data_IF_513391961806
#
_entry.id   IF_513391961806
#
_cell.length_a   1.000
_cell.length_b   1.000
_cell.length_c   1.000
_cell.angle_alpha   90.00
_cell.angle_beta   90.00
_cell.angle_gamma   90.00
#
_symmetry.space_group_name_H-M   'P 1'
#
loop_
_entity.id
_entity.type
_entity.pdbx_description
1 polymer ?
#
# COMPACT_ATOMS: atom_id res chain seq x y z
N UNK A 1 30.47 12.12 -1.12
CA UNK A 1 30.01 13.78 -0.55
C UNK A 1 28.56 14.12 -1.82
N UNK A 2 27.79 13.69 -1.30
CA UNK A 2 25.88 13.74 -1.48
C UNK A 2 26.18 14.80 -2.25
N UNK A 3 26.00 15.16 -3.70
CA UNK A 3 25.45 16.60 -4.19
C UNK A 3 24.21 16.38 -3.34
N UNK A 4 24.02 17.27 -2.64
CA UNK A 4 22.91 17.72 -1.92
C UNK A 4 21.85 18.22 -2.81
N UNK A 5 21.15 18.20 -3.34
CA UNK A 5 20.20 18.68 -4.45
C UNK A 5 19.86 19.97 -4.11
N UNK A 6 19.28 20.18 -2.77
CA UNK A 6 19.04 21.49 -2.46
C UNK A 6 20.20 21.85 -1.06
N UNK A 7 20.50 23.31 -1.45
CA UNK A 7 21.59 24.03 -0.29
C UNK A 7 20.99 24.24 0.81
N UNK A 8 21.74 24.33 1.62
CA UNK A 8 22.01 25.04 3.29
C UNK A 8 21.06 25.92 3.05
N UNK A 9 22.07 27.23 2.53
CA UNK A 9 21.31 28.58 2.46
C UNK A 9 20.50 28.79 1.46
N UNK A 10 19.56 28.14 0.98
CA UNK A 10 18.32 28.62 0.39
C UNK A 10 17.40 27.40 1.33
N UNK A 11 17.69 26.68 2.79
CA UNK A 11 16.93 26.45 3.24
C UNK A 11 16.51 27.88 4.22
N UNK A 12 17.84 27.84 4.59
CA UNK A 12 17.40 29.09 5.28
C UNK A 12 17.39 30.37 5.20
N UNK A 13 17.11 30.75 3.87
CA UNK A 13 16.37 31.91 3.23
C UNK A 13 14.93 31.66 3.21
N UNK A 14 14.59 30.41 2.97
CA UNK A 14 13.23 30.22 3.13
C UNK A 14 12.28 30.13 4.30
N UNK A 15 12.89 29.76 5.62
CA UNK A 15 12.72 30.28 7.46
C UNK A 15 12.63 31.30 7.51
N UNK A 16 13.67 32.18 6.73
CA UNK A 16 13.63 33.95 6.55
C UNK A 16 12.64 34.49 5.73
N UNK A 17 12.31 34.62 5.17
CA UNK A 17 11.05 35.00 4.10
C UNK A 17 9.68 34.35 4.27
N UNK A 18 9.87 33.13 4.12
CA UNK A 18 8.37 32.62 3.90
C UNK A 18 7.26 33.07 4.82
N UNK A 19 6.23 33.39 4.92
CA UNK A 19 5.88 33.26 6.08
C UNK A 19 4.21 32.74 6.35
N UNK A 20 3.97 32.25 4.88
CA UNK A 20 2.07 31.66 5.37
C UNK A 20 2.14 29.97 4.79
N UNK A 21 1.23 29.38 5.02
CA UNK A 21 1.19 28.14 4.61
C UNK A 21 1.25 28.13 2.75
N UNK A 22 0.80 29.03 2.26
CA UNK A 22 0.80 29.08 0.65
C UNK A 22 2.18 29.37 0.39
N UNK A 23 2.70 29.98 0.85
CA UNK A 23 4.11 30.69 0.72
C UNK A 23 4.99 29.67 0.52
N UNK A 24 4.94 28.54 1.66
CA UNK A 24 5.82 27.13 1.71
C UNK A 24 5.04 26.20 0.70
N UNK A 25 3.86 26.06 0.33
CA UNK A 25 3.54 25.43 -0.55
C UNK A 25 3.17 25.43 -1.89
N UNK A 26 3.29 27.42 -2.39
CA UNK A 26 4.30 27.36 -3.37
C UNK A 26 5.43 27.09 -3.77
N UNK A 27 5.96 27.49 -2.64
CA UNK A 27 7.68 27.08 -2.53
C UNK A 27 8.12 25.56 -2.98
N UNK A 28 7.63 24.97 -2.15
CA UNK A 28 8.01 23.11 -2.01
C UNK A 28 7.72 22.91 -3.07
N UNK A 29 6.27 23.20 -3.70
CA UNK A 29 5.98 22.35 -5.08
C UNK A 29 7.12 22.89 -5.71
N UNK A 30 7.74 23.97 -5.89
CA UNK A 30 9.04 24.47 -6.69
C UNK A 30 10.07 23.48 -7.32
N UNK A 31 10.91 23.50 -5.91
CA UNK A 31 12.01 22.92 -4.85
C UNK A 31 11.68 21.15 -5.72
N UNK A 32 11.06 20.65 -5.47
CA UNK A 32 9.87 19.20 -5.59
C UNK A 32 10.45 19.25 -7.22
N UNK A 33 9.91 19.98 -8.27
CA UNK A 33 9.43 19.89 -9.63
C UNK A 33 10.75 20.10 -10.57
N UNK A 34 11.55 21.26 -9.74
CA UNK A 34 13.08 21.27 -9.81
C UNK A 34 13.79 20.68 -9.87
N UNK A 35 13.67 19.40 -8.62
CA UNK A 35 14.91 18.21 -8.12
C UNK A 35 14.94 17.27 -8.96
N UNK A 36 15.48 15.93 -9.06
CA UNK A 36 15.34 14.93 -9.78
C UNK A 36 14.64 13.54 -8.58
N UNK A 37 14.13 14.08 -8.03
CA UNK A 37 13.47 13.09 -7.19
C UNK A 37 11.71 12.32 -8.00
N UNK A 38 11.73 11.27 -7.36
CA UNK A 38 10.57 10.55 -8.21
C UNK A 38 9.62 10.67 -7.42
N UNK A 39 7.85 10.70 -7.87
CA UNK A 39 6.54 10.61 -7.24
C UNK A 39 5.85 9.07 -7.64
N UNK A 40 5.75 8.54 -6.46
CA UNK A 40 4.87 7.36 -7.49
C UNK A 40 4.44 6.39 -5.98
N UNK A 41 4.80 7.03 -4.72
CA UNK A 41 3.94 6.07 -3.29
C UNK A 41 2.99 6.90 -2.37
N UNK A 42 1.72 7.49 -3.48
CA UNK A 42 0.52 7.68 -3.18
C UNK A 42 0.27 9.12 -4.17
N UNK A 43 1.48 9.95 -4.59
CA UNK A 43 0.90 10.95 -5.88
C UNK A 43 2.50 10.99 -6.35
N UNK A 44 1.52 11.58 -7.74
CA UNK A 44 2.17 11.44 -8.81
C UNK A 44 3.26 12.74 -9.53
N UNK A 45 3.31 14.01 -9.07
CA UNK A 45 3.43 15.03 -9.08
C UNK A 45 3.70 16.26 -8.23
N UNK A 46 4.61 16.51 -8.05
CA UNK A 46 5.13 17.67 -7.22
C UNK A 46 3.94 18.69 -6.10
N UNK A 47 3.26 18.65 -6.73
CA UNK A 47 2.09 19.66 -6.05
C UNK A 47 0.86 18.50 -4.75
N UNK A 48 0.72 17.52 -5.13
CA UNK A 48 -0.22 16.78 -4.31
C UNK A 48 1.28 16.00 -3.15
N UNK A 49 1.91 15.79 -3.95
CA UNK A 49 3.23 15.16 -2.94
C UNK A 49 3.48 16.83 -1.85
N UNK A 50 3.78 17.98 -2.04
CA UNK A 50 4.23 18.87 -1.41
C UNK A 50 2.83 19.27 -0.16
N UNK A 51 1.82 18.78 -0.80
CA UNK A 51 0.31 18.87 -0.01
C UNK A 51 0.25 17.79 0.78
N UNK A 52 1.11 16.84 0.92
CA UNK A 52 1.02 14.80 1.68
C UNK A 52 1.80 15.68 2.22
N UNK A 53 3.01 16.43 2.40
CA UNK A 53 4.32 16.84 3.20
C UNK A 53 4.09 17.66 4.27
N UNK A 54 3.52 18.67 3.74
CA UNK A 54 2.99 20.35 4.70
C UNK A 54 1.83 19.98 5.32
N UNK A 55 0.82 19.35 5.35
CA UNK A 55 -0.62 19.01 6.15
C UNK A 55 0.39 18.28 6.99
N UNK A 56 -0.01 17.00 6.73
CA UNK A 56 0.10 15.90 8.14
C UNK A 56 1.65 16.58 8.87
N UNK A 57 2.67 17.20 8.19
CA UNK A 57 3.67 18.11 9.19
C UNK A 57 3.32 18.63 10.06
N UNK A 58 2.03 19.81 9.92
CA UNK A 58 1.61 20.60 10.39
C UNK A 58 0.51 20.26 11.39
N UNK A 59 0.25 18.97 11.23
CA UNK A 59 -1.17 18.27 11.97
C UNK A 59 -2.39 19.06 11.29
N UNK A 60 -2.20 19.06 10.26
CA UNK A 60 -3.44 19.57 9.61
C UNK A 60 -3.75 18.25 8.61
N UNK A 61 -5.34 18.36 8.75
CA UNK A 61 -6.03 17.75 7.82
C UNK A 61 -6.12 17.81 6.32
N UNK A 62 -5.99 16.94 5.64
CA UNK A 62 -6.49 16.97 3.98
C UNK A 62 -7.60 17.97 3.33
N UNK A 63 -8.24 18.11 3.83
CA UNK A 63 -9.84 18.83 3.85
C UNK A 63 -9.52 20.33 4.34
N UNK A 64 -8.50 20.33 5.62
CA UNK A 64 -8.21 21.76 6.01
C UNK A 64 -8.78 23.33 5.17
N UNK A 65 -9.47 23.84 5.96
CA UNK A 65 -10.07 24.95 5.35
C UNK A 65 -9.12 25.75 4.67
N UNK A 66 -9.41 26.29 3.34
CA UNK A 66 -8.62 27.46 2.40
C UNK A 66 -8.24 28.54 3.21
N UNK A 67 -8.55 29.22 4.11
CA UNK A 67 -8.34 30.13 4.30
C UNK A 67 -7.12 29.76 5.66
N UNK A 68 -6.71 28.75 5.92
CA UNK A 68 -5.52 28.52 7.00
C UNK A 68 -4.33 28.53 5.70
N UNK A 69 -4.60 28.35 4.59
CA UNK A 69 -3.51 28.76 3.74
C UNK A 69 -2.58 29.92 3.68
N UNK A 70 -3.51 31.11 4.27
CA UNK A 70 -3.01 32.49 4.69
C UNK A 70 -2.45 32.59 6.02
N UNK A 71 -2.62 31.80 6.60
CA UNK A 71 -2.16 31.59 8.28
C UNK A 71 -0.38 31.54 8.42
N UNK A 72 -0.03 32.29 9.25
CA UNK A 72 1.52 31.98 9.30
C UNK A 72 1.98 31.39 10.16
N UNK A 73 3.16 30.83 9.75
CA UNK A 73 3.62 29.63 10.49
C UNK A 73 4.75 30.42 11.48
N UNK A 74 4.99 29.87 12.80
CA UNK A 74 5.64 30.06 13.62
C UNK A 74 7.28 29.37 13.15
N UNK A 75 8.34 30.03 13.76
CA UNK A 75 9.73 29.71 13.18
C UNK A 75 9.81 28.41 13.54
N UNK A 76 9.46 27.33 14.76
CA UNK A 76 9.61 25.87 14.58
C UNK A 76 8.75 25.40 13.80
N UNK A 77 7.65 26.07 13.20
CA UNK A 77 6.73 25.01 12.36
C UNK A 77 7.94 25.29 10.92
N UNK A 78 8.39 26.35 10.61
CA UNK A 78 9.35 26.93 9.61
C UNK A 78 10.16 25.64 9.29
N UNK A 79 11.50 25.72 10.30
CA UNK A 79 12.35 24.43 10.93
C UNK A 79 11.95 23.19 10.27
N UNK A 80 10.99 22.99 10.96
CA UNK A 80 10.02 21.39 10.66
C UNK A 80 10.28 21.00 9.39
N UNK A 81 9.31 22.32 8.77
CA UNK A 81 8.90 22.19 7.21
C UNK A 81 10.63 21.83 6.24
N UNK A 82 11.42 23.07 6.40
CA UNK A 82 12.68 22.65 5.82
C UNK A 82 13.20 21.38 6.28
N UNK A 83 13.69 21.37 7.33
CA UNK A 83 14.22 20.16 7.34
C UNK A 83 13.52 18.46 6.79
N UNK A 84 11.76 18.47 6.83
CA UNK A 84 11.62 17.48 5.65
C UNK A 84 11.70 17.56 4.56
N UNK A 85 12.08 18.61 4.02
CA UNK A 85 11.76 19.16 2.31
C UNK A 85 13.24 18.84 2.33
N UNK A 86 14.64 18.79 2.64
CA UNK A 86 15.50 18.78 2.73
C UNK A 86 15.96 17.25 3.07
N UNK A 87 15.29 16.50 4.07
CA UNK A 87 15.70 14.87 3.80
C UNK A 87 14.50 14.19 2.26
N UNK A 88 13.37 14.59 2.22
CA UNK A 88 12.57 14.46 1.21
C UNK A 88 13.66 14.77 0.02
N UNK A 89 14.48 15.83 -0.63
CA UNK A 89 15.12 16.21 -1.98
C UNK A 89 16.22 15.38 -2.04
N UNK A 90 17.06 15.46 -0.68
CA UNK A 90 18.59 14.99 -0.22
C UNK A 90 18.49 13.62 -0.34
N UNK A 91 17.64 12.98 0.61
CA UNK A 91 17.44 10.91 0.95
C UNK A 91 17.05 10.67 -0.16
N UNK A 92 16.18 11.28 -0.68
CA UNK A 92 14.79 10.82 -1.68
C UNK A 92 14.08 9.91 -0.68
N UNK A 93 13.91 10.36 0.63
CA UNK A 93 13.15 9.71 1.64
C UNK A 93 11.88 9.80 1.09
N UNK A 94 10.70 8.46 0.40
CA UNK A 94 9.07 8.70 0.37
C UNK A 94 8.49 9.60 1.59
N UNK A 95 7.60 10.82 0.90
CA UNK A 95 6.69 11.69 2.22
C UNK A 95 5.93 10.79 2.85
N UNK A 96 5.11 9.08 2.75
CA UNK A 96 4.70 8.60 3.52
C UNK A 96 5.74 8.21 4.56
N UNK A 97 6.86 7.77 4.06
CA UNK A 97 7.25 7.74 5.45
C UNK A 97 8.25 8.90 6.42
N UNK A 98 7.88 9.92 5.92
CA UNK A 98 8.42 11.70 6.45
C UNK A 98 7.37 11.76 7.59
N UNK A 99 6.32 11.42 6.87
CA UNK A 99 4.86 12.11 7.71
C UNK A 99 4.28 10.65 8.64
N UNK A 100 4.65 9.00 8.37
CA UNK A 100 4.06 8.34 8.82
C UNK A 100 2.29 7.92 8.47
N UNK A 101 2.52 8.45 7.33
CA UNK A 101 0.73 8.30 7.14
C UNK A 101 0.73 8.34 4.84
N UNK A 102 0.13 6.65 5.11
CA UNK A 102 -0.02 7.13 3.60
C UNK A 102 -1.70 6.28 3.56
N UNK A 103 -2.53 6.63 2.44
CA UNK A 103 -3.71 6.74 2.24
C UNK A 103 -4.26 5.37 1.14
N UNK A 104 -5.24 4.86 1.84
CA UNK A 104 -5.24 3.81 1.14
C UNK A 104 -7.28 3.41 1.11
N UNK A 105 -7.75 3.52 0.06
CA UNK A 105 -9.05 3.60 -0.05
C UNK A 105 -10.10 4.35 0.99
N UNK A 106 -9.31 5.95 0.88
CA UNK A 106 -9.79 6.93 1.11
C UNK A 106 -9.34 7.20 3.01
N UNK A 107 -8.95 6.08 3.08
CA UNK A 107 -8.68 5.98 4.76
C UNK A 107 -6.90 6.06 5.50
N UNK A 108 -6.18 6.69 5.96
CA UNK A 108 -5.14 7.15 6.36
C UNK A 108 -4.61 6.16 7.21
N UNK A 109 -3.42 5.68 7.04
CA UNK A 109 -2.81 4.43 7.85
C UNK A 109 -1.54 4.97 7.92
N UNK A 110 -0.97 4.39 9.34
CA UNK A 110 0.46 4.58 10.30
C UNK A 110 1.37 3.45 8.85
N UNK A 111 2.55 4.27 8.52
CA UNK A 111 3.36 3.69 7.47
C UNK A 111 5.08 3.84 8.49
N UNK A 112 5.85 2.98 8.33
CA UNK A 112 7.44 3.22 8.27
C UNK A 112 8.01 1.76 7.06
N UNK A 113 9.46 2.53 7.39
CA UNK A 113 9.84 1.46 6.86
C UNK A 113 9.90 -0.08 6.80
N UNK A 114 9.55 -0.16 7.85
CA UNK A 114 8.95 -1.50 8.32
C UNK A 114 7.88 -2.33 7.04
N UNK A 115 7.35 -1.94 6.48
CA UNK A 115 5.90 -2.02 5.31
C UNK A 115 6.05 -1.34 4.25
N UNK A 116 5.60 -1.84 3.12
CA UNK A 116 5.00 -1.43 2.03
C UNK A 116 3.95 -0.08 1.74
N UNK A 117 4.05 1.03 1.32
CA UNK A 117 3.65 1.99 1.21
C UNK A 117 2.32 1.82 0.01
N UNK A 118 0.95 1.94 0.98
CA UNK A 118 0.21 1.33 0.59
C UNK A 118 -0.14 2.17 -1.18
N UNK A 119 -0.73 0.97 -1.78
CA UNK A 119 -0.86 1.74 -3.67
C UNK A 119 -2.00 0.54 -3.97
N UNK A 120 -2.08 -0.65 -3.61
CA UNK A 120 -3.22 -1.69 -4.44
C UNK A 120 -4.30 -1.18 -5.11
N UNK A 121 -4.72 -1.75 -6.20
CA UNK A 121 -5.89 -1.17 -6.83
C UNK A 121 -7.77 -2.03 -5.75
N UNK A 122 -7.11 -3.03 -5.00
CA UNK A 122 -7.77 -3.28 -4.22
C UNK A 122 -8.76 -2.82 -3.53
N UNK A 123 -8.52 -1.40 -3.21
CA UNK A 123 -9.38 -0.55 -2.83
C UNK A 123 -10.80 -0.28 -3.73
N UNK A 124 -10.60 -0.20 -5.10
CA UNK A 124 -11.95 -0.47 -6.00
C UNK A 124 -12.77 -1.51 -5.74
N UNK A 125 -12.41 -2.52 -5.61
CA UNK A 125 -12.84 -3.90 -5.15
C UNK A 125 -13.61 -3.96 -3.84
N UNK A 126 -12.64 -3.23 -2.74
CA UNK A 126 -13.51 -3.51 -1.47
C UNK A 126 -15.00 -1.94 -1.21
N UNK A 127 -14.54 -1.42 -2.30
CA UNK A 127 -15.46 -0.39 -1.95
C UNK A 127 -16.86 -0.77 -2.54
N UNK A 128 -16.53 -1.80 -4.28
CA UNK A 128 -17.91 -1.80 -4.39
C UNK A 128 -18.31 -3.46 -3.85
N UNK A 129 -17.63 -3.81 -2.61
CA UNK A 129 -17.39 -5.20 -2.24
C UNK A 129 -17.58 -6.75 -3.00
N UNK A 130 -16.59 -6.34 -3.95
CA UNK A 130 -16.00 -7.41 -4.85
C UNK A 130 -17.29 -7.60 -6.07
N UNK A 131 -18.31 -6.73 -6.25
CA UNK A 131 -19.22 -7.24 -7.31
C UNK A 131 -18.45 -7.24 -8.52
N UNK A 132 -19.23 -7.81 -9.28
CA UNK A 132 -20.17 -8.88 -9.37
C UNK A 132 -19.92 -10.37 -9.06
N UNK A 133 -18.66 -10.78 -8.49
CA UNK A 133 -18.35 -12.12 -8.13
C UNK A 133 -18.82 -12.67 -6.77
N UNK A 134 -19.35 -11.89 -5.77
CA UNK A 134 -19.87 -11.92 -4.27
C UNK A 134 -21.20 -11.25 -4.93
N UNK A 135 -21.94 -12.31 -4.98
CA UNK A 135 -23.54 -12.54 -4.85
C UNK A 135 -24.32 -12.00 -3.79
N UNK A 136 -23.49 -12.39 -2.86
CA UNK A 136 -24.23 -12.06 -1.59
C UNK A 136 -23.43 -11.80 -0.70
N UNK A 137 -22.69 -10.26 -0.81
CA UNK A 137 -21.79 -10.23 0.01
C UNK A 137 -21.46 -10.13 1.48
N UNK A 138 -23.18 -9.90 2.12
CA UNK A 138 -23.36 -10.07 3.15
C UNK A 138 -23.37 -11.34 4.41
N UNK A 139 -23.12 -12.36 3.42
CA UNK A 139 -22.95 -13.87 3.34
C UNK A 139 -21.59 -13.99 3.62
N UNK A 140 -20.45 -13.46 3.65
CA UNK A 140 -19.01 -13.29 4.23
C UNK A 140 -18.98 -13.00 5.37
N UNK A 141 -18.40 -14.06 6.00
CA UNK A 141 -17.94 -14.40 7.54
C UNK A 141 -16.63 -14.19 7.59
N UNK A 142 -15.42 -15.21 6.89
CA UNK A 142 -14.28 -15.34 7.43
C UNK A 142 -13.92 -14.89 5.90
N UNK A 143 -12.72 -13.79 6.05
CA UNK A 143 -11.74 -13.13 5.28
C UNK A 143 -10.50 -13.55 5.47
N UNK A 144 -9.46 -13.72 4.85
CA UNK A 144 -7.97 -13.90 4.72
C UNK A 144 -7.07 -12.34 4.22
N UNK A 145 -6.53 -11.89 4.20
CA UNK A 145 -5.36 -10.60 3.41
C UNK A 145 -3.95 -11.58 3.94
N UNK A 146 -3.54 -11.98 2.66
CA UNK A 146 -2.44 -12.86 2.48
C UNK A 146 -1.43 -11.33 2.11
N UNK A 147 -0.10 -11.37 2.80
CA UNK A 147 1.01 -10.25 2.35
C UNK A 147 0.24 -8.81 3.43
N UNK A 148 -0.26 -8.93 3.91
CA UNK A 148 -0.83 -7.95 4.64
C UNK A 148 -0.29 -6.71 5.06
N UNK A 149 1.10 -6.20 4.60
CA UNK A 149 2.03 -5.44 5.27
C UNK A 149 1.56 -4.55 6.34
N UNK A 150 1.03 -3.60 6.27
CA UNK A 150 0.53 -2.04 7.20
C UNK A 150 -0.89 -2.53 7.82
N UNK A 151 -1.48 -3.54 6.69
CA UNK A 151 -2.84 -3.95 7.80
C UNK A 151 -3.86 -3.38 6.98
N UNK A 152 -3.41 -2.56 5.89
CA UNK A 152 -4.76 -1.48 4.74
C UNK A 152 -5.76 -2.43 4.24
N UNK A 153 -5.49 -3.55 3.80
CA UNK A 153 -6.08 -3.97 3.07
C UNK A 153 -7.45 -4.89 4.07
N UNK A 154 -6.62 -5.87 4.56
CA UNK A 154 -7.72 -6.24 5.81
C UNK A 154 -7.63 -5.22 6.61
N UNK A 155 -7.86 -4.47 7.17
CA UNK A 155 -8.96 -3.00 7.91
C UNK A 155 -9.71 -2.48 6.90
N UNK A 156 -9.52 -2.44 5.42
CA UNK A 156 -10.66 -1.98 4.78
C UNK A 156 -11.64 -3.10 4.23
N UNK A 157 -10.96 -4.15 4.20
CA UNK A 157 -11.86 -5.49 4.37
C UNK A 157 -13.15 -5.55 5.22
N UNK A 158 -12.53 -5.27 6.62
CA UNK A 158 -13.38 -5.78 7.62
C UNK A 158 -14.51 -4.34 7.80
N UNK A 159 -14.10 -2.87 7.11
CA UNK A 159 -15.35 -1.70 7.59
C UNK A 159 -15.88 -2.08 6.02
N UNK A 160 -15.54 -3.02 5.22
CA UNK A 160 -16.38 -2.74 3.96
C UNK A 160 -17.35 -4.04 4.48
N UNK A 161 -17.01 -5.15 5.29
CA UNK A 161 -17.63 -6.99 5.78
C UNK A 161 -18.01 -6.21 6.85
N UNK A 162 -19.06 -5.29 7.76
CA UNK A 162 -19.32 -4.91 9.12
C UNK A 162 -19.40 -6.51 9.80
N UNK A 163 -19.87 -7.81 9.51
CA UNK A 163 -19.91 -9.05 10.22
C UNK A 163 -18.60 -10.29 9.79
N UNK A 164 -17.71 -9.99 8.99
CA UNK A 164 -16.80 -10.40 8.69
C UNK A 164 -15.56 -10.47 10.00
N UNK A 165 -14.85 -11.72 9.90
CA UNK A 165 -13.87 -11.88 10.89
C UNK A 165 -12.78 -11.57 9.74
N UNK A 166 -11.48 -11.07 9.79
CA UNK A 166 -10.05 -10.89 9.14
C UNK A 166 -9.36 -11.44 9.72
N UNK A 167 -8.50 -12.46 9.13
CA UNK A 167 -6.55 -12.97 9.64
C UNK A 167 -6.43 -11.95 8.84
N UNK A 168 -5.21 -11.50 9.73
CA UNK A 168 -4.30 -10.70 8.65
C UNK A 168 -3.03 -11.31 8.49
N UNK A 169 -2.79 -11.57 7.77
CA UNK A 169 -1.47 -12.57 7.80
C UNK A 169 -0.08 -11.99 7.26
N UNK A 170 1.28 -11.94 7.70
CA UNK A 170 2.36 -11.89 7.30
C UNK A 170 3.68 -12.61 7.57
N UNK A 171 4.61 -12.79 7.03
CA UNK A 171 5.87 -13.31 7.05
C UNK A 171 6.74 -12.66 8.03
N UNK A 172 6.66 -11.39 7.90
CA UNK A 172 7.19 -10.05 9.03
C UNK A 172 6.68 -9.84 9.98
N UNK A 173 7.30 -10.10 10.94
CA UNK A 173 6.93 -9.76 12.36
C UNK A 173 6.79 -8.07 12.43
N UNK A 174 7.62 -7.36 11.89
CA UNK A 174 8.16 -5.86 12.20
C UNK A 174 6.77 -5.51 11.24
N UNK A 175 6.44 -5.64 10.07
CA UNK A 175 5.33 -5.31 9.36
C UNK A 175 4.37 -5.67 10.29
N UNK A 176 4.15 -6.84 11.04
CA UNK A 176 2.72 -7.39 12.02
C UNK A 176 2.78 -6.38 13.56
N UNK A 177 4.18 -5.47 13.52
CA UNK A 177 3.66 -4.71 14.73
C UNK A 177 2.80 -3.29 13.80
N UNK A 178 3.36 -2.89 12.96
CA UNK A 178 2.46 -1.81 11.90
C UNK A 178 0.98 -2.10 11.85
N UNK A 179 0.67 -3.47 11.50
CA UNK A 179 -0.74 -3.61 11.10
C UNK A 179 -1.45 -3.55 12.56
N UNK A 180 -0.63 -4.20 13.87
CA UNK A 180 -0.94 -3.66 14.97
C UNK A 180 -1.47 -2.42 15.59
N UNK A 181 -0.63 -1.63 14.91
CA UNK A 181 -1.15 0.03 14.84
C UNK A 181 -1.97 0.19 14.84
N UNK A 182 -2.29 0.01 13.17
CA UNK A 182 -3.32 0.75 12.49
C UNK A 182 -4.56 0.25 12.97
N UNK A 183 -4.45 -1.60 13.42
CA UNK A 183 -5.87 -2.12 13.88
C UNK A 183 -6.27 -1.82 15.10
N UNK A 184 -5.34 -1.31 16.16
CA UNK A 184 -5.91 -0.05 17.23
C UNK A 184 -6.50 0.73 16.98
N UNK A 185 -5.27 1.97 16.09
CA UNK A 185 -5.93 3.39 15.78
C UNK A 185 -7.80 3.11 15.34
N UNK A 186 -7.83 1.98 14.16
CA UNK A 186 -9.31 2.11 13.60
C UNK A 186 -10.14 1.03 14.78
N UNK A 187 -9.89 0.84 15.89
CA UNK A 187 -10.67 0.21 17.09
C UNK A 187 -10.92 -1.52 16.25
N UNK A 188 -10.15 -2.20 15.68
CA UNK A 188 -10.53 -2.73 15.10
C UNK A 188 -10.04 -4.29 16.09
N UNK A 189 -9.64 -4.43 17.17
CA UNK A 189 -8.91 -5.19 17.72
C UNK A 189 -10.27 -7.23 18.07
N UNK A 190 -11.18 -6.85 17.81
CA UNK A 190 -12.15 -8.00 18.07
C UNK A 190 -12.56 -8.48 16.63
N UNK A 191 -11.99 -7.58 15.41
CA UNK A 191 -12.77 -8.54 14.41
C UNK A 191 -10.75 -8.32 13.14
N UNK A 192 -9.89 -8.21 13.71
CA UNK A 192 -8.88 -8.22 12.72
C UNK A 192 -7.50 -8.81 13.36
N UNK A 193 -7.23 -9.95 12.93
CA UNK A 193 -6.36 -10.73 13.82
C UNK A 193 -4.99 -10.62 12.70
N UNK A 194 -3.96 -9.99 13.72
CA UNK A 194 -2.56 -9.80 12.85
C UNK A 194 -1.93 -11.51 13.27
N UNK A 195 -1.58 -12.21 12.46
CA UNK A 195 -0.82 -13.76 12.44
C UNK A 195 0.40 -13.51 11.42
N UNK A 196 1.51 -14.21 12.21
CA UNK A 196 2.93 -14.44 10.98
C UNK A 196 2.51 -15.53 10.93
N UNK A 197 2.53 -15.90 9.26
CA UNK A 197 2.57 -16.69 8.85
C UNK A 197 3.62 -16.41 7.26
N UNK A 198 4.31 -17.75 6.86
CA UNK A 198 4.55 -17.93 5.55
C UNK A 198 2.85 -18.29 4.98
N UNK A 199 2.62 -17.37 4.10
CA UNK A 199 1.83 -17.84 3.32
C UNK A 199 0.60 -18.52 4.30
N UNK A 200 -0.12 -19.80 4.35
CA UNK A 200 -1.22 -20.47 5.00
C UNK A 200 -0.31 -21.33 6.25
N UNK A 201 0.93 -21.01 6.29
CA UNK A 201 1.84 -22.00 7.72
C UNK A 201 0.99 -21.65 9.02
N UNK A 202 0.80 -20.27 9.34
CA UNK A 202 -0.02 -19.76 10.43
C UNK A 202 -1.52 -20.08 10.74
N UNK A 203 -1.93 -20.48 9.68
CA UNK A 203 -3.52 -20.91 9.64
C UNK A 203 -4.19 -22.56 9.60
N UNK A 204 -3.60 -23.18 9.99
CA UNK A 204 -3.80 -24.50 9.58
C UNK A 204 -5.22 -24.78 9.73
N UNK A 205 -6.05 -25.25 8.98
CA UNK A 205 -7.69 -25.89 9.07
C UNK A 205 -8.40 -24.69 8.74
N UNK A 206 -8.38 -23.54 8.82
CA UNK A 206 -8.68 -22.77 8.76
C UNK A 206 -9.62 -22.55 7.44
N UNK A 207 -10.64 -22.23 7.03
CA UNK A 207 -11.59 -21.72 5.85
C UNK A 207 -12.20 -20.56 6.05
N UNK A 208 -11.91 -19.50 4.35
CA UNK A 208 -12.48 -18.48 3.79
C UNK A 208 -13.32 -18.51 3.24
N UNK A 209 -14.11 -17.80 3.22
CA UNK A 209 -15.18 -16.76 2.13
C UNK A 209 -14.85 -16.48 1.20
N UNK A 210 -13.32 -15.48 1.50
CA UNK A 210 -12.29 -14.71 0.51
C UNK A 210 -11.47 -14.64 1.14
N UNK A 211 -10.21 -14.71 0.08
CA UNK A 211 -9.05 -14.89 0.26
C UNK A 211 -8.53 -13.82 -0.60
N UNK A 212 -7.99 -12.69 -0.07
CA UNK A 212 -7.43 -11.81 -1.04
C UNK A 212 -6.00 -11.78 -0.98
N UNK A 213 -5.19 -11.11 -1.67
CA UNK A 213 -3.20 -11.69 -1.59
C UNK A 213 -3.15 -10.28 -2.49
N UNK A 214 -2.13 -9.71 -1.94
CA UNK A 214 -1.32 -8.48 -2.44
C UNK A 214 0.54 -9.44 -2.13
N UNK A 215 0.45 -10.23 -2.62
CA UNK A 215 2.19 -10.53 -2.65
C UNK A 215 3.16 -10.22 -3.48
N UNK A 216 4.37 -10.02 -2.77
CA UNK A 216 5.53 -9.59 -3.80
C UNK A 216 5.50 -9.94 -5.01
N UNK A 217 5.31 -9.09 -6.26
CA UNK A 217 5.32 -9.50 -7.91
C UNK A 217 6.54 -8.49 -8.25
N UNK A 218 7.76 -7.98 -7.82
CA UNK A 218 8.65 -7.47 -9.03
C UNK A 218 9.47 -8.37 -9.05
N UNK A 219 10.15 -8.82 -10.31
CA UNK A 219 10.99 -9.67 -10.88
C UNK A 219 12.34 -8.96 -10.68
N UNK A 220 13.20 -9.37 -11.04
CA UNK A 220 14.98 -8.82 -10.66
C UNK A 220 15.34 -8.04 -11.18
N UNK A 221 14.80 -7.64 -12.80
CA UNK A 221 15.06 -6.93 -13.27
C UNK A 221 14.81 -5.97 -13.10
N UNK A 222 13.18 -5.83 -13.11
CA UNK A 222 12.68 -4.49 -12.53
C UNK A 222 12.86 -3.63 -11.23
N UNK A 223 13.42 -4.82 -9.87
CA UNK A 223 14.37 -4.27 -8.40
C UNK A 223 15.20 -3.14 -9.31
N UNK A 224 16.32 -3.99 -10.42
CA UNK A 224 17.22 -2.73 -10.64
C UNK A 224 17.00 -1.41 -10.91
N UNK A 225 15.72 -0.91 -11.77
CA UNK A 225 16.13 0.05 -12.21
C UNK A 225 15.09 0.98 -11.69
N UNK A 226 14.47 0.11 -10.30
CA UNK A 226 13.59 0.88 -9.65
C UNK A 226 14.35 2.62 -9.15
N UNK A 227 13.43 3.68 -8.99
CA UNK A 227 13.85 5.09 -8.59
C UNK A 227 14.32 4.91 -7.17
N UNK A 228 15.18 6.14 -6.77
CA UNK A 228 15.99 5.84 -5.07
C UNK A 228 14.77 5.72 -4.42
N UNK A 229 13.77 6.10 -4.79
CA UNK A 229 12.50 6.13 -3.16
C UNK A 229 12.34 4.80 -3.11
N UNK A 230 11.93 4.12 -4.25
CA UNK A 230 11.41 2.39 -3.66
C UNK A 230 12.48 1.66 -3.23
N UNK A 231 13.91 2.06 -2.93
CA UNK A 231 15.07 1.20 -2.04
C UNK A 231 14.77 1.25 -0.79
N UNK A 232 14.15 2.42 -0.49
CA UNK A 232 13.22 2.79 0.83
C UNK A 232 12.38 1.66 1.65
N UNK A 233 11.55 1.36 0.48
CA UNK A 233 10.97 0.19 0.94
C UNK A 233 11.58 -1.11 0.85
N UNK A 234 10.98 -2.02 2.41
CA UNK A 234 11.55 -3.36 2.59
C UNK A 234 11.44 -4.50 1.06
N UNK A 235 12.67 -4.77 1.04
CA UNK A 235 12.96 -5.78 -0.48
C UNK A 235 12.23 -6.63 -0.39
N UNK A 236 11.86 -7.38 0.96
CA UNK A 236 10.61 -8.62 1.07
C UNK A 236 9.27 -8.46 0.65
N UNK A 237 8.84 -7.33 0.33
CA UNK A 237 7.58 -6.52 0.33
C UNK A 237 7.24 -6.26 -1.01
N UNK A 238 8.52 -6.45 -2.13
CA UNK A 238 8.82 -6.21 -3.45
C UNK A 238 9.09 -7.61 -4.36
N UNK A 239 10.05 -8.04 -3.73
CA UNK A 239 10.66 -9.02 -4.62
C UNK A 239 10.54 -10.04 -4.51
N UNK A 240 9.99 -11.37 -5.53
CA UNK A 240 9.59 -12.52 -5.54
C UNK A 240 10.15 -13.38 -6.74
N UNK A 241 11.44 -13.66 -6.17
CA UNK A 241 11.57 -15.51 -7.00
C UNK A 241 12.56 -14.25 -8.37
N UNK A 242 12.90 -14.89 -9.58
CA UNK A 242 13.03 -14.50 -10.51
C UNK A 242 11.61 -14.23 -11.84
N UNK A 243 10.90 -14.78 -11.57
CA UNK A 243 9.93 -13.82 -12.42
C UNK A 243 8.52 -13.36 -11.57
N UNK A 244 8.64 -13.00 -10.40
CA UNK A 244 7.84 -12.23 -9.61
C UNK A 244 6.88 -13.08 -8.72
N UNK A 245 7.00 -14.68 -9.14
CA UNK A 245 5.69 -15.65 -9.03
C UNK A 245 5.99 -16.58 -8.01
N UNK A 246 7.17 -16.71 -7.06
CA UNK A 246 7.01 -17.44 -6.55
C UNK A 246 6.65 -17.65 -5.39
N UNK A 247 5.89 -16.56 -4.38
CA UNK A 247 4.99 -16.52 -3.55
C UNK A 247 3.32 -16.54 -4.00
N UNK A 248 3.29 -16.11 -5.33
CA UNK A 248 2.29 -16.59 -6.01
C UNK A 248 2.06 -18.55 -6.11
N UNK A 249 2.96 -18.72 -6.30
CA UNK A 249 2.89 -20.02 -7.05
C UNK A 249 2.51 -20.98 -5.61
N UNK A 250 3.26 -20.94 -4.78
CA UNK A 250 2.68 -21.58 -3.21
C UNK A 250 1.12 -20.96 -2.77
N UNK A 251 0.49 -19.72 -2.75
CA UNK A 251 -1.15 -19.28 -3.12
C UNK A 251 -1.69 -20.58 -3.69
N UNK A 252 -1.08 -20.19 -5.04
CA UNK A 252 -2.10 -21.11 -6.13
C UNK A 252 -2.34 -22.93 -5.60
N UNK A 253 -1.30 -23.20 -5.08
CA UNK A 253 -0.90 -24.45 -4.83
C UNK A 253 -2.03 -24.49 -3.65
N UNK A 254 -2.35 -23.97 -2.84
CA UNK A 254 -2.44 -24.40 -1.09
C UNK A 254 -4.15 -23.57 -1.43
N UNK A 255 -4.10 -22.44 -2.08
CA UNK A 255 -5.43 -21.60 -1.58
C UNK A 255 -6.78 -22.85 -1.48
N UNK A 256 -7.14 -23.68 -2.30
CA UNK A 256 -8.01 -24.71 -2.33
C UNK A 256 -8.36 -25.46 -0.87
N UNK A 257 -7.18 -25.40 -0.45
CA UNK A 257 -7.22 -26.49 0.75
C UNK A 257 -7.82 -25.29 2.37
N UNK A 258 -7.54 -23.99 1.79
CA UNK A 258 -8.48 -22.77 2.50
C UNK A 258 -9.52 -21.79 2.82
N UNK A 259 -10.18 -22.36 0.94
CA UNK A 259 -11.39 -22.08 0.74
C UNK A 259 -12.29 -22.34 1.41
N UNK A 260 -13.18 -22.28 1.60
CA UNK A 260 -14.65 -22.81 1.67
C UNK A 260 -15.06 -22.59 -0.06
N UNK A 261 -16.37 -23.63 -0.20
CA UNK A 261 -16.50 -24.62 -1.63
C UNK A 261 -17.15 -23.38 -2.40
N UNK A 262 -18.15 -22.46 -2.07
CA UNK A 262 -18.15 -21.22 -2.95
C UNK A 262 -17.08 -20.03 -2.47
N UNK A 263 -16.33 -20.47 -1.81
CA UNK A 263 -14.91 -19.24 -1.87
C UNK A 263 -14.28 -18.91 -2.95
N UNK A 264 -13.89 -17.72 -3.12
CA UNK A 264 -13.09 -17.26 -4.35
C UNK A 264 -11.94 -16.52 -3.39
N UNK A 265 -10.57 -16.51 -4.56
CA UNK A 265 -9.68 -15.92 -4.12
C UNK A 265 -9.28 -14.93 -5.44
N UNK A 266 -8.60 -13.79 -4.90
CA UNK A 266 -8.50 -12.96 -5.19
C UNK A 266 -6.82 -12.51 -5.42
N UNK A 267 -6.06 -12.08 -6.17
CA UNK A 267 -4.21 -12.56 -6.19
C UNK A 267 -4.24 -10.85 -7.31
N UNK A 268 -3.30 -10.17 -6.57
CA UNK A 268 -2.25 -8.97 -7.23
C UNK A 268 -1.08 -9.52 -7.90
N UNK A 269 -1.13 -9.61 -8.95
CA UNK A 269 0.36 -9.55 -9.32
C UNK A 269 1.21 -8.72 -10.44
N UNK A 270 0.16 -7.62 -10.86
CA UNK A 270 0.97 -6.56 -11.29
C UNK A 270 1.41 -6.53 -12.39
N UNK A 271 2.48 -5.99 -13.25
CA UNK A 271 2.70 -6.59 -14.53
C UNK A 271 3.51 -8.16 -14.47
N UNK A 272 3.70 -9.00 -13.49
CA UNK A 272 3.62 -10.35 -14.00
C UNK A 272 2.81 -11.23 -14.03
N UNK A 273 1.81 -10.61 -14.28
CA UNK A 273 0.82 -11.37 -15.27
C UNK A 273 1.05 -11.78 -16.55
N UNK A 274 2.07 -11.42 -17.08
CA UNK A 274 2.65 -11.65 -18.64
C UNK A 274 3.06 -12.93 -18.48
N UNK A 275 3.23 -13.49 -17.08
CA UNK A 275 4.07 -14.39 -17.07
C UNK A 275 2.75 -15.55 -16.55
N UNK A 276 1.88 -15.04 -15.95
CA UNK A 276 1.09 -16.43 -15.59
C UNK A 276 0.77 -16.98 -16.59
N UNK A 277 0.22 -16.24 -17.96
CA UNK A 277 -0.14 -17.34 -18.73
C UNK A 277 0.79 -18.32 -19.23
N UNK A 278 2.13 -18.13 -18.97
CA UNK A 278 2.81 -18.81 -19.55
C UNK A 278 3.32 -20.52 -18.37
N UNK A 279 2.89 -20.02 -17.31
CA UNK A 279 3.29 -20.72 -16.35
C UNK A 279 1.87 -21.67 -16.05
N UNK A 280 0.79 -21.11 -16.08
CA UNK A 280 -0.56 -21.76 -16.10
C UNK A 280 -1.26 -21.61 -17.18
N UNK A 281 -0.99 -22.39 -18.50
CA UNK A 281 -1.54 -22.36 -19.66
C UNK A 281 -3.28 -22.67 -19.55
N UNK A 282 -4.17 -22.19 -19.88
CA UNK A 282 -5.82 -22.54 -19.79
C UNK A 282 -6.05 -22.84 -18.45
N UNK A 283 -5.46 -22.15 -17.25
CA UNK A 283 -5.96 -21.62 -15.79
C UNK A 283 -7.63 -20.58 -16.04
N UNK A 284 -8.43 -20.97 -15.70
CA UNK A 284 -9.78 -19.83 -15.60
C UNK A 284 -9.11 -18.90 -14.68
N UNK A 285 -8.45 -18.29 -15.35
CA UNK A 285 -8.10 -16.43 -14.51
C UNK A 285 -8.96 -15.87 -15.17
N UNK A 286 -9.96 -14.94 -14.22
CA UNK A 286 -10.90 -14.08 -14.68
C UNK A 286 -9.90 -12.34 -14.56
N UNK A 287 -9.54 -11.75 -15.56
CA UNK A 287 -8.59 -10.62 -15.00
C UNK A 287 -9.67 -8.93 -15.19
N UNK A 288 -8.89 -8.86 -13.75
CA UNK A 288 -10.40 -7.33 -13.33
C UNK A 288 -10.00 -6.23 -14.07
N UNK A 289 -10.75 -5.80 -14.35
CA UNK A 289 -10.38 -3.85 -15.05
C UNK A 289 -10.85 -2.97 -14.08
N UNK A 290 -9.91 -2.14 -13.90
CA UNK A 290 -10.28 -1.01 -12.54
C UNK A 290 -10.55 -0.14 -13.33
N UNK A 291 -11.65 1.30 -13.50
CA UNK A 291 -11.97 2.55 -13.14
C UNK A 291 -11.28 2.99 -12.74
N UNK A 292 -10.49 3.00 -11.90
CA UNK A 292 -9.47 4.29 -10.94
C UNK A 292 -7.50 3.79 -11.45
N UNK A 293 -7.53 2.94 -12.68
CA UNK A 293 -6.33 2.57 -12.98
C UNK A 293 -5.62 1.44 -11.63
N UNK A 294 -4.43 0.57 -12.07
CA UNK A 294 -4.05 -0.22 -11.59
C UNK A 294 -4.44 -1.76 -12.70
N UNK A 295 -3.32 -2.81 -12.30
CA UNK A 295 -3.90 -4.21 -13.44
C UNK A 295 -3.06 -5.21 -12.72
N UNK A 296 -3.51 -5.93 -13.44
CA UNK A 296 -2.86 -7.55 -13.04
C UNK A 296 -3.20 -8.32 -11.55
N UNK A 297 -4.82 -7.75 -11.32
CA UNK A 297 -5.51 -8.68 -10.46
C UNK A 297 -6.21 -9.42 -11.29
N UNK A 298 -6.16 -10.99 -10.55
CA UNK A 298 -7.17 -12.35 -11.16
C UNK A 298 -8.26 -11.76 -9.84
N UNK A 299 -9.25 -13.05 -10.90
CA UNK A 299 -9.96 -13.82 -9.72
C UNK A 299 -9.79 -15.07 -9.78
N UNK A 300 -9.85 -16.45 -8.60
CA UNK A 300 -10.44 -17.69 -9.54
C UNK A 300 -11.30 -18.39 -8.01
N UNK A 301 -12.36 -19.30 -8.30
CA UNK A 301 -12.39 -19.91 -7.25
C UNK A 301 -12.41 -20.96 -7.10
N UNK A 302 -12.43 -21.57 -5.46
CA UNK A 302 -12.08 -22.81 -5.01
C UNK A 302 -11.89 -24.20 -6.10
N UNK A 303 -13.66 -24.17 -6.33
CA UNK A 303 -14.00 -25.16 -8.04
C UNK A 303 -12.93 -25.15 -9.35
N UNK A 304 -12.39 -23.96 -9.19
CA UNK A 304 -11.91 -23.65 -10.47
C UNK A 304 -10.32 -24.06 -9.99
N UNK A 305 -9.59 -23.58 -9.13
CA UNK A 305 -8.34 -24.41 -9.20
C UNK A 305 -8.53 -26.22 -8.94
N UNK A 306 -9.46 -26.61 -7.96
CA UNK A 306 -9.23 -28.11 -7.79
C UNK A 306 -9.80 -28.15 -8.88
N UNK A 307 -10.25 -28.14 -10.13
CA UNK A 307 -10.63 -28.55 -11.39
C UNK A 307 -9.37 -28.61 -12.28
N UNK A 308 -8.47 -27.40 -12.16
CA UNK A 308 -7.49 -26.87 -12.78
C UNK A 308 -6.06 -27.69 -11.79
N UNK A 309 -5.94 -28.14 -11.17
CA UNK A 309 -4.62 -28.78 -10.22
C UNK A 309 -5.23 -30.22 -10.23
N UNK A 310 -5.98 -30.61 -10.29
CA UNK A 310 -6.57 -32.15 -10.38
C UNK A 310 -6.15 -32.86 -11.78
N UNK A 311 -5.58 -32.02 -12.84
CA UNK A 311 -5.30 -32.43 -13.74
C UNK A 311 -3.46 -33.11 -13.57
#
# INVERSE_FOLDING_TARGET
MSDLQIEEATLEEAVAELSTLHDWLRWTTSQFASSSIFFGHGTDNAWDEAVSLLLPALSLPVDAPKELMHARLTSTEKNRLAGLIAERINDCTPVPYLTNIAWFAGMPFYVDERVLIPRSPFAELISNRFTPWLEEPQSVNRILDLCTGSGCIAIALAQAFEQAQVDAVDISYEALEVTDININDYMLTERVLPIQSDVFSGVPGQKYDLIVANPPYVDAEDMADLPREFHHEPELGLASGHDGLDVTRTILSEASEHLTDNGLLFVEVGNSMVHMDALYPGAPFEWIEFEQGGLGVFVISKKQLDEYFAK
#
